data_IF_479011113249
#
_entry.id   IF_479011113249
#
_cell.length_a   1.000
_cell.length_b   1.000
_cell.length_c   1.000
_cell.angle_alpha   90.00
_cell.angle_beta   90.00
_cell.angle_gamma   90.00
#
_symmetry.space_group_name_H-M   'P 1'
#
loop_
_entity.id
_entity.type
_entity.pdbx_description
1 polymer ?
#
# COMPACT_ATOMS: atom_id res chain seq x y z
N UNK A 1 13.75 5.48 13.31
CA UNK A 1 13.10 4.49 13.83
C UNK A 1 11.54 4.44 13.43
N UNK A 2 11.04 3.33 13.26
CA UNK A 2 9.43 3.09 12.75
C UNK A 2 9.13 2.87 14.25
N UNK A 3 7.61 3.33 14.44
CA UNK A 3 6.63 2.81 15.69
C UNK A 3 6.76 1.40 16.33
N UNK A 4 6.76 0.85 17.20
CA UNK A 4 6.63 -0.85 17.19
C UNK A 4 5.74 -1.50 17.14
N UNK A 5 4.50 -0.84 16.52
CA UNK A 5 3.48 -1.20 16.04
C UNK A 5 2.88 -1.08 14.29
N UNK A 6 4.24 -1.13 13.55
CA UNK A 6 4.12 -0.91 12.46
C UNK A 6 3.50 -1.87 11.85
N UNK A 7 3.75 -3.27 12.17
CA UNK A 7 3.74 -4.11 11.34
C UNK A 7 2.29 -4.67 11.59
N UNK A 8 1.50 -4.34 12.85
CA UNK A 8 0.45 -4.28 13.74
C UNK A 8 -0.85 -3.90 12.40
N UNK A 9 -0.10 -2.14 12.66
CA UNK A 9 -1.52 -1.31 11.20
C UNK A 9 -0.97 -1.90 10.50
N UNK A 10 -0.29 -2.17 9.47
CA UNK A 10 0.09 -2.38 8.25
C UNK A 10 -0.60 -3.39 7.65
N UNK A 11 -0.92 -4.83 8.87
CA UNK A 11 -1.83 -5.78 8.62
C UNK A 11 -3.00 -5.52 9.01
N UNK A 12 -3.30 -4.86 9.71
CA UNK A 12 -4.76 -4.18 10.20
C UNK A 12 -5.94 -3.59 8.67
N UNK A 13 -4.71 -2.27 8.49
CA UNK A 13 -5.35 -2.18 6.90
C UNK A 13 -5.32 -2.67 5.91
N UNK A 14 -4.63 -3.86 5.82
CA UNK A 14 -4.03 -4.89 4.73
C UNK A 14 -5.34 -5.57 4.79
N UNK A 15 -5.67 -6.17 5.97
CA UNK A 15 -7.00 -6.63 6.07
C UNK A 15 -8.04 -6.78 5.64
N UNK A 16 -8.08 -5.21 5.50
CA UNK A 16 -9.62 -4.10 5.45
C UNK A 16 -9.52 -3.85 3.72
N UNK A 17 -8.79 -4.79 2.94
CA UNK A 17 -8.49 -4.62 1.79
C UNK A 17 -7.95 -2.74 1.28
N UNK A 18 -7.50 -2.27 1.97
CA UNK A 18 -6.51 -1.10 1.98
C UNK A 18 -5.36 -1.58 1.07
N UNK A 19 -5.16 -0.25 -0.03
CA UNK A 19 -3.42 -0.42 -0.22
C UNK A 19 -2.94 0.87 0.77
N UNK A 20 -1.80 0.17 1.35
CA UNK A 20 -0.84 0.56 2.46
C UNK A 20 0.23 1.24 1.90
N UNK A 21 0.77 1.93 1.88
CA UNK A 21 2.26 2.73 1.33
C UNK A 21 3.22 3.44 2.37
N UNK A 22 3.97 2.80 2.97
CA UNK A 22 4.59 3.43 4.14
C UNK A 22 5.46 4.48 3.17
N UNK A 23 5.90 5.81 4.36
CA UNK A 23 6.21 6.42 3.79
C UNK A 23 7.55 6.95 5.01
N UNK A 24 8.46 7.46 4.22
CA UNK A 24 9.60 7.96 5.17
C UNK A 24 10.45 9.70 4.26
N UNK A 25 11.31 10.46 5.10
CA UNK A 25 11.49 11.42 4.34
C UNK A 25 13.25 11.63 5.01
N UNK A 26 14.00 11.92 4.15
CA UNK A 26 15.29 13.05 5.18
C UNK A 26 14.96 14.14 4.71
N UNK A 27 15.68 14.61 5.72
CA UNK A 27 15.75 16.71 5.74
C UNK A 27 17.23 16.69 5.57
N UNK A 28 16.90 17.45 4.27
CA UNK A 28 18.56 17.66 3.32
C UNK A 28 18.73 19.28 3.77
N UNK A 29 18.10 19.82 4.34
CA UNK A 29 17.85 21.73 4.56
C UNK A 29 18.16 22.16 3.76
N UNK A 30 17.86 23.65 3.81
CA UNK A 30 17.71 24.37 2.79
C UNK A 30 18.12 24.41 1.54
N UNK A 31 18.11 24.58 0.60
CA UNK A 31 18.32 24.39 -0.91
C UNK A 31 19.47 25.54 -1.25
N UNK A 32 19.76 26.61 -0.49
CA UNK A 32 21.13 27.30 -0.60
C UNK A 32 22.31 26.62 0.00
N UNK A 33 22.17 25.72 0.74
CA UNK A 33 23.47 25.36 1.61
C UNK A 33 23.57 23.96 1.35
N UNK A 34 22.85 23.52 0.13
CA UNK A 34 22.74 22.34 -0.63
C UNK A 34 24.02 22.52 -1.93
N UNK A 35 24.38 21.74 -2.26
CA UNK A 35 25.28 21.26 -3.42
C UNK A 35 24.96 20.08 -4.36
N UNK A 36 23.46 21.51 -4.66
CA UNK A 36 22.80 20.39 -6.43
C UNK A 36 23.73 19.35 -6.83
N UNK A 37 24.75 19.59 -7.56
CA UNK A 37 25.70 18.68 -8.48
C UNK A 37 26.01 17.83 -7.77
N UNK A 38 26.55 17.69 -6.49
CA UNK A 38 27.01 16.56 -5.79
C UNK A 38 25.75 15.84 -5.19
N UNK A 39 24.87 16.36 -4.88
CA UNK A 39 23.72 15.82 -4.53
C UNK A 39 22.98 14.96 -5.69
N UNK A 40 23.01 15.54 -7.02
CA UNK A 40 22.56 14.62 -7.92
C UNK A 40 23.50 13.41 -8.31
N UNK A 41 24.75 13.26 -8.19
CA UNK A 41 25.39 12.60 -8.74
C UNK A 41 25.51 11.29 -7.57
N UNK A 42 25.15 11.87 -6.46
CA UNK A 42 24.91 10.69 -4.83
C UNK A 42 23.87 9.61 -6.06
N UNK A 43 24.28 8.02 -5.29
CA UNK A 43 23.69 7.30 -5.68
C UNK A 43 22.33 6.93 -5.07
N UNK A 44 21.26 6.49 -5.41
CA UNK A 44 19.96 6.68 -4.73
C UNK A 44 20.20 5.74 -3.55
N UNK A 45 20.75 4.79 -3.87
CA UNK A 45 20.70 3.84 -2.40
C UNK A 45 21.07 4.53 -0.81
N UNK A 46 22.48 5.87 -1.36
CA UNK A 46 22.85 5.76 -0.44
C UNK A 46 21.42 7.32 0.33
N UNK A 47 21.09 8.10 -0.79
CA UNK A 47 19.62 8.75 -0.31
C UNK A 47 18.69 7.95 0.45
N UNK A 48 18.69 6.87 0.00
CA UNK A 48 17.08 5.87 0.92
C UNK A 48 17.64 5.43 2.03
N UNK A 49 18.73 5.49 2.83
CA UNK A 49 19.20 5.62 4.03
C UNK A 49 18.63 6.12 5.50
N UNK A 50 18.65 5.70 6.20
CA UNK A 50 18.88 6.68 7.25
C UNK A 50 17.76 7.55 7.30
N UNK A 51 16.49 7.32 7.07
CA UNK A 51 15.01 8.25 6.40
C UNK A 51 14.63 8.44 8.05
N UNK A 52 13.68 9.10 8.22
CA UNK A 52 12.60 9.49 9.45
C UNK A 52 11.26 8.99 8.62
N UNK A 53 10.53 8.17 9.73
CA UNK A 53 9.42 7.97 9.69
C UNK A 53 8.46 9.37 9.80
N UNK A 54 7.66 9.05 8.20
CA UNK A 54 6.74 10.26 8.25
C UNK A 54 4.95 9.49 8.65
N UNK A 55 4.92 8.51 8.30
CA UNK A 55 3.82 7.87 8.14
C UNK A 55 3.15 6.86 6.79
N UNK A 56 1.98 6.10 7.51
CA UNK A 56 1.54 5.68 6.29
C UNK A 56 0.67 6.11 5.51
N UNK A 57 0.05 6.12 3.98
CA UNK A 57 -0.80 6.81 3.30
C UNK A 57 -1.36 5.18 2.91
N UNK A 58 -3.29 5.44 3.35
CA UNK A 58 -4.00 4.66 2.99
C UNK A 58 -4.88 4.63 1.98
N UNK A 59 -5.05 3.43 0.86
CA UNK A 59 -5.89 4.03 0.06
C UNK A 59 -7.28 2.86 0.06
N UNK A 60 -8.53 3.15 -0.18
CA UNK A 60 -9.50 2.33 -0.33
C UNK A 60 -9.55 2.15 -1.78
N UNK A 61 -9.53 0.61 -2.13
CA UNK A 61 -9.98 0.18 -3.50
C UNK A 61 -11.51 -0.33 -3.11
N UNK A 62 -12.21 0.59 -3.55
CA UNK A 62 -13.94 -0.56 -3.68
C UNK A 62 -14.17 -1.18 -4.74
N UNK A 63 -14.52 -2.66 -4.89
CA UNK A 63 -15.26 -2.38 -6.02
C UNK A 63 -16.00 -2.07 -6.94
N UNK A 64 -16.23 -2.57 -8.13
CA UNK A 64 -17.15 -2.01 -8.61
C UNK A 64 -18.54 -2.25 -8.81
N UNK A 65 -19.20 -1.00 -8.36
CA UNK A 65 -20.62 -1.31 -7.92
C UNK A 65 -21.01 -2.56 -9.05
N UNK A 66 -21.47 -2.80 -9.52
CA UNK A 66 -21.64 -3.63 -10.39
C UNK A 66 -21.14 -4.76 -10.42
N UNK A 67 -20.25 -5.34 -9.70
CA UNK A 67 -19.46 -6.66 -9.82
C UNK A 67 -20.12 -7.45 -8.56
N UNK A 68 -20.91 -6.47 -7.54
CA UNK A 68 -21.41 -7.80 -6.04
C UNK A 68 -22.43 -8.13 -6.61
N UNK A 69 -23.50 -7.39 -7.69
CA UNK A 69 -25.00 -7.64 -7.95
C UNK A 69 -24.48 -8.92 -9.35
N UNK A 70 -23.71 -8.42 -10.17
CA UNK A 70 -23.44 -9.94 -11.27
C UNK A 70 -23.25 -11.39 -10.65
N UNK A 71 -21.84 -11.16 -9.53
CA UNK A 71 -21.47 -12.47 -8.73
C UNK A 71 -22.30 -12.81 -8.09
N UNK A 72 -23.25 -12.52 -7.77
CA UNK A 72 -25.05 -13.26 -6.75
C UNK A 72 -25.61 -13.47 -8.10
N UNK A 73 -25.91 -12.78 -8.92
CA UNK A 73 -26.53 -13.97 -9.77
C UNK A 73 -26.11 -15.08 -10.50
N UNK A 74 -24.94 -14.93 -10.49
CA UNK A 74 -23.76 -15.97 -11.21
C UNK A 74 -23.82 -17.34 -9.93
N UNK A 75 -24.16 -16.92 -8.44
CA UNK A 75 -23.80 -17.86 -7.65
C UNK A 75 -25.27 -18.31 -7.59
N UNK A 76 -26.49 -17.63 -7.78
CA UNK A 76 -27.81 -17.84 -8.25
C UNK A 76 -27.67 -18.73 -9.05
N UNK A 77 -27.33 -18.88 -10.03
CA UNK A 77 -27.40 -19.84 -11.11
C UNK A 77 -26.60 -20.79 -10.99
N UNK A 78 -25.95 -21.51 -9.85
CA UNK A 78 -25.43 -22.37 -9.24
C UNK A 78 -23.93 -22.12 -10.19
N UNK A 79 -23.29 -21.13 -10.27
CA UNK A 79 -21.79 -21.23 -11.43
C UNK A 79 -21.19 -21.33 -9.74
N UNK A 80 -19.81 -22.02 -10.47
CA UNK A 80 -18.40 -21.65 -8.95
C UNK A 80 -18.16 -20.76 -9.17
N UNK A 81 -17.71 -19.50 -8.38
CA UNK A 81 -17.31 -18.16 -8.28
C UNK A 81 -15.36 -18.70 -7.69
N UNK A 82 -15.02 -18.01 -8.68
CA UNK A 82 -13.03 -18.68 -7.97
C UNK A 82 -12.37 -17.18 -8.62
N UNK A 83 -12.00 -16.64 -7.97
CA UNK A 83 -10.97 -15.29 -7.85
C UNK A 83 -9.26 -15.64 -8.18
N UNK A 84 -8.89 -14.90 -9.39
CA UNK A 84 -7.52 -15.57 -9.73
C UNK A 84 -7.15 -13.90 -9.77
N UNK A 85 -6.07 -13.52 -8.46
CA UNK A 85 -5.34 -12.37 -8.48
C UNK A 85 -3.99 -12.83 -7.90
N UNK A 86 -3.28 -11.74 -8.36
CA UNK A 86 -1.79 -11.86 -7.72
C UNK A 86 -1.49 -10.59 -6.77
N UNK A 87 -2.53 -9.94 -5.92
CA UNK A 87 -2.49 -9.02 -5.21
C UNK A 87 -1.75 -10.11 -3.81
N UNK A 88 -1.82 -9.23 -2.81
CA UNK A 88 -0.87 -9.99 -1.80
C UNK A 88 -2.49 -10.52 -1.35
N UNK A 89 -2.33 -11.86 -0.57
CA UNK A 89 -3.31 -12.45 0.19
C UNK A 89 -4.54 -12.21 0.89
N UNK A 90 -4.11 -11.05 1.62
CA UNK A 90 -4.93 -10.20 2.85
C UNK A 90 -5.84 -9.47 2.04
N UNK A 91 -5.61 -9.04 1.12
CA UNK A 91 -6.14 -7.69 -0.37
C UNK A 91 -7.11 -9.11 -0.89
N UNK A 92 -6.73 -9.81 -1.38
CA UNK A 92 -7.24 -10.91 -2.13
C UNK A 92 -8.69 -11.37 -1.37
N UNK A 93 -8.16 -11.84 0.15
CA UNK A 93 -9.21 -12.33 1.09
C UNK A 93 -10.26 -11.15 1.12
N UNK A 94 -9.68 -10.04 1.47
CA UNK A 94 -10.94 -8.70 1.76
C UNK A 94 -12.03 -8.94 0.29
N UNK A 95 -11.27 -8.50 -0.81
CA UNK A 95 -12.22 -8.47 -2.07
C UNK A 95 -13.00 -9.55 -2.03
N UNK A 96 -12.57 -11.17 -1.80
CA UNK A 96 -13.19 -12.41 -2.02
C UNK A 96 -14.31 -12.49 -1.18
N UNK A 97 -14.51 -11.52 -0.20
CA UNK A 97 -15.47 -11.78 1.05
C UNK A 97 -16.58 -10.73 0.54
N UNK A 98 -16.46 -10.10 -0.21
CA UNK A 98 -17.16 -9.13 -0.69
C UNK A 98 -18.41 -9.59 -1.95
#
# INVERSE_FOLDING_TARGET
DYPDNYDALYKRYAAQGARVIALAVRNLGRAQDLDLAALRSTPREAMEQGLSWAGFAIFSCPLKPESEPALAQLRASSHQLVMITGDAPLTACFAASK
#
